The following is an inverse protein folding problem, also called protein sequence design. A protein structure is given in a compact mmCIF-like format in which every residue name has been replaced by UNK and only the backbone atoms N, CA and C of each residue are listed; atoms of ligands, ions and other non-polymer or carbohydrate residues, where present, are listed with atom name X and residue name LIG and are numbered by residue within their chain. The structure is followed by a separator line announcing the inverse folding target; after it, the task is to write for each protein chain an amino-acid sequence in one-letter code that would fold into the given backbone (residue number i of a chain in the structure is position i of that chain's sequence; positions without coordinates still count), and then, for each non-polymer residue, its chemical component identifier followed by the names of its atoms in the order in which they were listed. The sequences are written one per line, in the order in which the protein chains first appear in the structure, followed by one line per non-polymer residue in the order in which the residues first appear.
data_IF_664229178560
#
_entry.id   IF_664229178560
#
_cell.length_a   1.000
_cell.length_b   1.000
_cell.length_c   1.000
_cell.angle_alpha   90.00
_cell.angle_beta   90.00
_cell.angle_gamma   90.00
#
_symmetry.space_group_name_H-M   'P 1'
#
loop_
_entity.id
_entity.type
_entity.pdbx_description
1 polymer ?
#
# COMPACT_ATOMS: atom_id res chain seq x y z
N UNK A 1 0.55 -8.09 -4.71
CA UNK A 1 -0.97 -6.90 -4.75
C UNK A 1 -0.12 -6.23 -5.58
N UNK A 2 -0.49 -5.09 -6.67
CA UNK A 2 0.36 -3.60 -6.96
C UNK A 2 -0.97 -3.22 -6.82
N UNK A 3 -0.46 -1.79 -6.65
CA UNK A 3 -1.17 -0.50 -6.19
C UNK A 3 -2.12 -0.25 -7.12
N UNK A 4 -2.37 -0.53 -8.08
CA UNK A 4 -3.26 -0.66 -9.45
C UNK A 4 -4.35 -1.67 -8.78
N UNK A 5 -4.28 -3.28 -8.23
CA UNK A 5 -5.35 -4.01 -7.79
C UNK A 5 -6.00 -3.43 -7.30
N UNK A 6 -5.52 -2.58 -5.48
CA UNK A 6 -5.96 -1.83 -4.90
C UNK A 6 -7.00 -0.99 -4.75
N UNK A 7 -6.74 -0.08 -6.43
CA UNK A 7 -7.29 1.03 -6.46
C UNK A 7 -9.00 0.89 -7.18
N UNK A 8 -8.24 -0.53 -7.93
CA UNK A 8 -9.73 -1.09 -8.59
C UNK A 8 -10.87 -1.46 -7.71
N UNK A 9 -9.98 -1.64 -6.15
CA UNK A 9 -11.17 -2.30 -5.44
C UNK A 9 -12.22 -1.01 -4.62
N UNK A 10 -13.15 -1.84 -3.94
CA UNK A 10 -13.82 -0.89 -3.54
C UNK A 10 -13.17 -0.38 -2.24
N UNK A 11 -13.78 0.74 -1.32
CA UNK A 11 -13.62 1.29 0.16
C UNK A 11 -14.07 0.22 1.06
N UNK A 12 -14.96 -0.36 0.71
CA UNK A 12 -15.59 -2.13 1.75
C UNK A 12 -14.60 -2.64 1.66
N UNK A 13 -14.24 -3.43 0.64
CA UNK A 13 -13.00 -4.29 0.53
C UNK A 13 -11.83 -3.96 0.69
N UNK A 14 -11.44 -2.85 0.69
CA UNK A 14 -10.27 -2.16 1.14
C UNK A 14 -10.61 -2.01 2.81
N UNK A 15 -11.46 -1.96 3.18
CA UNK A 15 -11.65 -1.95 4.98
C UNK A 15 -11.69 -3.13 5.33
N UNK A 16 -12.64 -4.39 4.42
CA UNK A 16 -12.08 -5.80 4.73
C UNK A 16 -10.58 -6.08 4.59
N UNK A 17 -9.61 -5.69 3.72
CA UNK A 17 -8.72 -6.01 3.86
C UNK A 17 -7.67 -5.59 4.74
N UNK A 18 -7.59 -4.62 4.74
CA UNK A 18 -7.27 -3.74 6.24
C UNK A 18 -7.10 -3.88 7.67
N UNK A 19 -8.67 -4.54 7.93
CA UNK A 19 -8.73 -5.53 8.93
C UNK A 19 -7.82 -6.85 9.19
N UNK A 20 -7.56 -7.25 7.98
CA UNK A 20 -6.95 -9.10 7.97
C UNK A 20 -5.69 -8.80 8.03
N UNK A 21 -5.23 -7.89 7.26
CA UNK A 21 -3.92 -7.29 7.78
C UNK A 21 -3.58 -6.83 8.92
N UNK A 22 -4.10 -6.30 9.82
CA UNK A 22 -4.03 -6.06 10.72
C UNK A 22 -3.92 -4.70 11.19
N UNK A 23 -4.17 -3.64 9.83
CA UNK A 23 -5.13 -1.99 10.38
C UNK A 23 -5.72 -1.53 10.64
N UNK A 24 -5.25 -0.90 11.84
CA UNK A 24 -6.08 -0.47 13.04
C UNK A 24 -6.74 1.17 12.49
N UNK A 25 -7.56 1.57 12.51
CA UNK A 25 -8.53 2.65 12.41
C UNK A 25 -8.55 3.13 10.60
N UNK A 26 -8.51 2.30 9.42
CA UNK A 26 -9.00 2.21 8.52
C UNK A 26 -10.37 2.85 7.93
N UNK A 27 -11.90 2.94 8.61
CA UNK A 27 -12.30 3.33 8.23
C UNK A 27 -12.52 5.27 8.44
N UNK A 28 -11.34 5.35 8.80
CA UNK A 28 -11.26 7.02 8.64
C UNK A 28 -10.42 7.33 7.81
N UNK A 29 -9.81 7.03 6.85
CA UNK A 29 -8.64 6.71 6.43
C UNK A 29 -9.26 7.27 5.00
N UNK A 30 -8.49 8.00 3.82
CA UNK A 30 -9.08 8.38 2.62
C UNK A 30 -8.41 7.20 1.74
N UNK A 31 -9.27 6.64 1.20
CA UNK A 31 -8.70 5.56 -0.15
C UNK A 31 -7.10 5.45 -0.42
N UNK A 32 -6.56 6.28 -0.86
CA UNK A 32 -5.13 6.34 -0.60
C UNK A 32 -4.28 5.77 0.58
N UNK A 33 -5.08 6.48 1.45
CA UNK A 33 -4.32 6.17 2.89
C UNK A 33 -4.45 5.30 3.24
N UNK A 34 -5.33 4.35 3.25
CA UNK A 34 -5.73 3.47 3.54
C UNK A 34 -5.02 1.88 2.97
N UNK A 35 -4.95 2.68 1.31
CA UNK A 35 -4.22 1.75 -0.08
C UNK A 35 -2.92 1.45 0.04
N UNK A 36 -2.07 2.52 0.91
CA UNK A 36 -0.62 2.80 1.53
C UNK A 36 -0.39 1.73 2.99
N UNK A 37 -1.45 1.82 3.99
CA UNK A 37 -1.51 1.04 4.97
C UNK A 37 -1.53 -0.37 5.30
N UNK A 38 -2.23 -0.70 3.73
CA UNK A 38 -2.28 -2.05 3.42
C UNK A 38 -1.38 -2.51 3.20
N UNK A 39 -0.82 -1.75 2.05
CA UNK A 39 1.03 -1.96 1.34
C UNK A 39 1.98 -2.24 2.32
N UNK A 40 1.94 -1.33 3.39
CA UNK A 40 2.81 -1.18 4.67
C UNK A 40 2.77 -2.45 5.31
N UNK A 41 1.27 -2.69 5.86
CA UNK A 41 0.80 -3.90 6.79
C UNK A 41 1.35 -5.02 5.92
N UNK A 42 1.25 -5.10 4.71
CA UNK A 42 1.85 -6.24 3.99
C UNK A 42 3.02 -6.36 3.80
N UNK A 43 3.78 -4.94 3.50
CA UNK A 43 5.28 -5.48 3.46
C UNK A 43 6.58 -6.04 4.51
N UNK A 44 5.48 -5.01 5.73
CA UNK A 44 6.01 -5.42 7.18
C UNK A 44 6.04 -6.64 7.17
N UNK A 45 5.01 -7.77 6.84
CA UNK A 45 4.51 -9.24 7.09
C UNK A 45 5.51 -9.86 6.37
N UNK A 46 5.22 -9.62 5.35
CA UNK A 46 7.11 -10.45 4.09
C UNK A 46 8.02 -9.70 4.18
N UNK A 47 8.37 -8.59 4.90
CA UNK A 47 10.10 -8.55 4.84
C UNK A 47 10.53 -8.16 4.25
N UNK A 48 9.79 -8.03 2.94
CA UNK A 48 10.40 -7.27 1.59
C UNK A 48 9.26 -5.87 0.97
N UNK A 49 10.10 -4.96 1.41
CA UNK A 49 9.90 -3.82 1.20
C UNK A 49 9.82 -3.29 -0.17
N UNK A 50 8.39 -3.26 -0.71
CA UNK A 50 8.40 -2.90 -2.30
C UNK A 50 8.18 -1.11 -2.58
N UNK A 51 8.95 -0.93 -2.51
CA UNK A 51 9.14 0.82 -3.01
C UNK A 51 9.24 0.62 -4.92
N UNK A 52 7.80 1.00 -5.21
CA UNK A 52 7.88 1.43 -6.63
C UNK A 52 8.22 2.40 -6.95
N UNK A 53 9.19 3.27 -7.68
CA UNK A 53 9.73 4.57 -8.05
C UNK A 53 10.65 4.55 -9.45
N UNK A 54 10.30 5.74 -9.92
CA UNK A 54 10.89 5.92 -11.63
C UNK A 54 12.46 6.21 -11.03
N UNK A 55 13.38 5.57 -11.27
CA UNK A 55 14.59 5.19 -11.62
C UNK A 55 15.38 6.36 -12.50
N UNK A 56 15.57 7.25 -11.71
CA UNK A 56 16.00 8.98 -12.06
C UNK A 56 17.59 8.46 -11.83
N UNK A 57 18.15 8.79 -12.68
CA UNK A 57 19.52 8.55 -13.12
C UNK A 57 20.14 9.50 -13.16
N UNK A 58 20.89 10.37 -12.58
CA UNK A 58 21.28 11.74 -12.16
C UNK A 58 22.76 11.30 -12.97
N UNK A 59 22.98 12.50 -13.74
CA UNK A 59 24.15 12.00 -14.68
C UNK A 59 25.52 11.86 -13.91
N UNK A 60 25.74 11.94 -12.57
CA UNK A 60 26.35 11.40 -11.86
C UNK A 60 27.03 10.25 -11.44
N UNK A 61 25.72 9.14 -11.81
CA UNK A 61 25.86 7.53 -11.89
C UNK A 61 25.23 7.00 -10.04
N UNK A 62 24.27 8.03 -9.59
CA UNK A 62 23.99 7.52 -8.40
C UNK A 62 22.54 8.03 -7.98
#
# INVERSE_FOLDING_TARGET
MNIADLKDKTISELNALARQVGVVGASGLRKQELIFKILEAQTEKNGLIFAEGVLEILPDGF
#
